data_IF_410340181005
#
_entry.id   IF_410340181005
#
_cell.length_a   1.000
_cell.length_b   1.000
_cell.length_c   1.000
_cell.angle_alpha   90.00
_cell.angle_beta   90.00
_cell.angle_gamma   90.00
#
_symmetry.space_group_name_H-M   'P 1'
#
loop_
_entity.id
_entity.type
_entity.pdbx_description
1 polymer ?
#
# COMPACT_ATOMS: atom_id res chain seq x y z
N UNK A 1 15.34 -24.58 -9.00
CA UNK A 1 15.20 -22.80 -9.67
C UNK A 1 13.61 -22.62 -10.29
N UNK A 2 13.54 -22.77 -10.87
CA UNK A 2 11.78 -22.52 -11.96
C UNK A 2 10.65 -23.38 -11.35
N UNK A 3 10.45 -24.46 -10.69
CA UNK A 3 9.47 -24.96 -9.81
C UNK A 3 9.67 -24.36 -8.54
N UNK A 4 10.77 -23.91 -7.58
CA UNK A 4 10.34 -23.10 -6.38
C UNK A 4 9.88 -22.15 -6.63
N UNK A 5 10.73 -21.09 -8.27
CA UNK A 5 10.38 -19.91 -7.93
C UNK A 5 8.71 -19.78 -8.68
N UNK A 6 8.31 -20.47 -9.52
CA UNK A 6 6.58 -20.59 -9.54
C UNK A 6 6.01 -20.76 -8.70
N UNK A 7 5.91 -21.93 -7.71
CA UNK A 7 4.91 -21.61 -6.44
C UNK A 7 4.83 -20.82 -5.44
N UNK A 8 6.57 -20.47 -5.14
CA UNK A 8 6.53 -18.94 -4.25
C UNK A 8 5.90 -17.85 -5.12
N UNK A 9 5.94 -17.73 -6.09
CA UNK A 9 5.76 -16.47 -7.12
C UNK A 9 3.92 -16.70 -7.46
N UNK A 10 3.16 -17.64 -7.16
CA UNK A 10 1.71 -18.05 -7.01
C UNK A 10 1.70 -17.57 -5.80
N UNK A 11 1.79 -18.12 -4.46
CA UNK A 11 1.21 -17.92 -2.96
C UNK A 11 1.82 -16.50 -2.73
N UNK A 12 3.08 -15.93 -2.78
CA UNK A 12 3.03 -14.79 -2.65
C UNK A 12 2.17 -13.63 -3.80
N UNK A 13 2.24 -13.57 -4.96
CA UNK A 13 1.09 -13.13 -6.19
C UNK A 13 0.05 -13.01 -5.43
N UNK A 14 -0.82 -13.79 -4.73
CA UNK A 14 -2.16 -13.42 -4.35
C UNK A 14 -2.12 -12.48 -3.19
N UNK A 15 -1.06 -12.73 -2.00
CA UNK A 15 -1.09 -11.85 -0.88
C UNK A 15 -0.20 -10.30 -1.68
N UNK A 16 0.27 -10.29 -2.63
CA UNK A 16 0.90 -9.06 -3.33
C UNK A 16 -0.34 -8.28 -4.11
N UNK A 17 -1.29 -9.35 -4.67
CA UNK A 17 -2.35 -8.44 -5.19
C UNK A 17 -3.42 -7.85 -4.45
N UNK A 18 -3.86 -8.80 -3.11
CA UNK A 18 -4.60 -8.08 -1.91
C UNK A 18 -3.95 -6.80 -1.25
N UNK A 19 -2.44 -6.90 -0.90
CA UNK A 19 -1.78 -5.71 -0.56
C UNK A 19 -1.77 -4.47 -1.51
N UNK A 20 -1.79 -4.73 -3.00
CA UNK A 20 -1.73 -3.44 -3.91
C UNK A 20 -3.30 -3.37 -3.56
N UNK A 21 -4.25 -4.25 -3.87
CA UNK A 21 -5.88 -3.52 -4.22
C UNK A 21 -6.01 -2.73 -2.93
N UNK A 22 -5.68 -3.23 -1.36
CA UNK A 22 -5.68 -2.41 -0.38
C UNK A 22 -5.03 -1.24 -0.32
N UNK A 23 -4.04 -0.94 -0.41
CA UNK A 23 -3.56 0.01 -0.73
C UNK A 23 -3.72 0.93 -1.67
N UNK A 24 -3.79 1.09 -2.91
CA UNK A 24 -4.71 1.71 -3.46
C UNK A 24 -6.15 2.13 -3.33
N UNK A 25 -6.84 0.94 -2.65
CA UNK A 25 -8.41 1.61 -2.03
C UNK A 25 -7.79 3.01 -0.54
N UNK A 26 -6.56 2.45 0.13
CA UNK A 26 -6.18 3.68 1.57
C UNK A 26 -6.26 5.00 0.72
N UNK A 27 -5.50 4.97 -0.38
CA UNK A 27 -5.43 6.16 -1.02
C UNK A 27 -6.29 6.72 -1.87
N UNK A 28 -7.19 6.02 -2.57
CA UNK A 28 -8.11 6.44 -2.87
C UNK A 28 -9.10 6.75 -1.81
N UNK A 29 -9.53 6.54 -0.83
CA UNK A 29 -10.36 6.76 0.72
C UNK A 29 -9.14 8.11 1.23
N UNK A 30 -8.26 8.10 1.13
CA UNK A 30 -7.34 9.48 1.49
C UNK A 30 -7.78 10.39 0.75
N UNK A 31 -7.51 10.57 -0.43
CA UNK A 31 -7.95 11.50 -1.34
C UNK A 31 -9.38 11.84 -1.91
N UNK A 32 -10.46 10.95 -1.34
CA UNK A 32 -11.90 11.19 -1.64
C UNK A 32 -11.97 12.91 -0.58
N UNK A 33 -13.10 13.58 -1.37
CA UNK A 33 -13.44 14.38 -1.03
C UNK A 33 -14.43 14.11 0.06
N UNK A 34 -14.45 15.04 1.23
CA UNK A 34 -14.50 14.83 2.67
C UNK A 34 -15.86 15.50 2.19
N UNK A 35 -17.00 15.02 2.61
CA UNK A 35 -18.34 15.46 3.14
C UNK A 35 -18.14 17.18 3.99
N UNK A 36 -19.00 17.90 3.63
CA UNK A 36 -19.06 19.13 4.83
C UNK A 36 -19.58 18.22 5.79
N UNK A 37 -19.25 18.79 7.44
CA UNK A 37 -19.57 17.85 8.74
C UNK A 37 -21.27 18.58 9.04
N UNK A 38 -21.65 17.69 9.10
CA UNK A 38 -23.21 18.34 10.01
C UNK A 38 -22.64 19.23 10.95
N UNK A 39 -23.55 20.45 11.24
CA UNK A 39 -23.39 21.10 12.60
C UNK A 39 -22.96 20.33 13.88
N UNK A 40 -23.78 18.69 13.78
CA UNK A 40 -23.29 18.06 14.95
C UNK A 40 -21.92 17.65 15.30
N UNK A 41 -21.62 17.17 14.01
CA UNK A 41 -20.07 16.63 13.87
C UNK A 41 -19.12 18.00 13.69
N UNK A 42 -19.19 18.92 13.34
CA UNK A 42 -18.47 20.43 13.32
C UNK A 42 -18.57 20.58 15.21
N UNK A 43 -19.36 20.88 15.43
CA UNK A 43 -19.91 20.82 17.41
C UNK A 43 -18.58 20.04 18.30
N UNK A 44 -18.75 18.46 17.60
CA UNK A 44 -17.55 17.39 18.03
C UNK A 44 -16.58 17.88 17.97
N UNK A 45 -15.95 18.74 17.16
CA UNK A 45 -14.51 18.90 16.71
C UNK A 45 -14.35 19.94 17.54
N UNK A 46 -15.01 20.80 18.64
CA UNK A 46 -14.90 21.88 19.23
C UNK A 46 -13.76 21.34 20.61
N UNK A 47 -12.67 22.05 20.86
CA UNK A 47 -12.54 21.74 22.03
C UNK A 47 -13.63 21.68 23.22
N UNK A 48 -13.71 20.93 24.46
CA UNK A 48 -14.66 21.34 25.34
C UNK A 48 -14.11 22.50 25.89
N UNK A 49 -14.69 23.06 26.37
CA UNK A 49 -14.58 24.69 27.05
C UNK A 49 -13.73 24.70 28.21
N UNK A 50 -12.14 25.13 28.11
CA UNK A 50 -11.56 25.15 29.17
C UNK A 50 -10.33 23.94 28.49
N UNK A 51 -10.12 23.32 28.14
CA UNK A 51 -9.39 22.58 27.34
C UNK A 51 -8.05 23.60 26.76
N UNK A 52 -7.09 23.79 27.30
CA UNK A 52 -5.96 24.21 26.45
C UNK A 52 -4.77 22.89 26.21
N UNK A 53 -4.28 22.58 24.77
CA UNK A 53 -3.56 21.93 24.63
C UNK A 53 -1.97 21.81 25.45
N UNK A 54 -1.55 20.96 25.84
CA UNK A 54 -0.52 20.83 26.84
C UNK A 54 0.59 21.57 26.21
N UNK A 55 1.74 22.50 26.62
CA UNK A 55 2.99 22.71 26.13
C UNK A 55 3.98 21.38 25.65
N UNK A 56 4.66 21.30 24.67
CA UNK A 56 4.94 20.50 23.91
C UNK A 56 3.85 19.22 23.04
N UNK A 57 2.70 19.67 23.17
CA UNK A 57 1.96 18.71 22.64
C UNK A 57 1.20 18.92 21.18
N UNK A 58 0.81 18.04 20.35
CA UNK A 58 0.25 18.80 19.15
C UNK A 58 -1.35 18.05 19.16
N UNK A 59 -2.39 18.69 19.62
CA UNK A 59 -3.75 18.16 20.06
C UNK A 59 -4.52 18.81 18.94
N UNK A 60 -5.08 17.41 18.01
CA UNK A 60 -5.88 17.69 16.89
C UNK A 60 -7.11 17.47 17.38
N UNK A 61 -8.58 17.55 16.46
CA UNK A 61 -9.61 17.19 16.73
C UNK A 61 -10.01 15.90 16.05
N UNK A 62 -11.18 15.15 16.68
CA UNK A 62 -11.46 13.52 16.54
C UNK A 62 -12.10 13.84 14.67
N UNK A 63 -11.07 12.94 14.02
CA UNK A 63 -11.56 13.10 12.68
C UNK A 63 -13.26 12.03 12.05
N UNK A 64 -13.97 12.95 11.75
CA UNK A 64 -15.19 12.56 11.50
C UNK A 64 -15.26 10.99 10.61
N UNK A 65 -16.19 10.27 11.39
CA UNK A 65 -16.01 8.60 11.10
C UNK A 65 -17.42 8.51 10.03
N UNK A 66 -17.52 9.40 9.26
CA UNK A 66 -18.64 9.22 7.96
C UNK A 66 -17.85 9.05 7.02
N UNK A 67 -18.78 7.99 5.91
CA UNK A 67 -18.19 8.29 4.02
C UNK A 67 -16.97 7.53 3.83
N UNK A 68 -16.85 7.06 2.44
CA UNK A 68 -15.78 6.53 2.31
C UNK A 68 -14.11 6.99 2.54
N UNK A 69 -13.81 8.24 2.71
CA UNK A 69 -12.68 8.73 3.69
C UNK A 69 -12.52 8.22 4.65
N UNK A 70 -13.66 7.88 5.37
CA UNK A 70 -13.07 7.17 7.03
C UNK A 70 -12.79 6.18 7.19
N UNK A 71 -12.72 5.08 5.87
CA UNK A 71 -12.02 4.01 5.13
C UNK A 71 -11.00 3.85 5.33
N UNK A 72 -10.43 5.17 5.36
CA UNK A 72 -8.82 5.17 5.34
C UNK A 72 -8.05 4.49 6.07
N UNK A 73 -8.25 4.66 6.94
CA UNK A 73 -7.80 3.94 8.46
C UNK A 73 -7.73 2.35 8.14
N UNK A 74 -8.99 1.78 7.94
CA UNK A 74 -9.34 0.35 7.59
C UNK A 74 -8.44 -0.30 6.73
N UNK A 75 -8.74 0.65 5.49
CA UNK A 75 -7.89 0.18 4.11
C UNK A 75 -6.31 0.07 4.62
N UNK A 76 -5.54 0.87 5.22
CA UNK A 76 -4.22 0.94 5.61
C UNK A 76 -4.00 -0.56 6.41
N UNK A 77 -4.61 -1.06 7.75
CA UNK A 77 -4.59 -2.05 8.38
C UNK A 77 -4.76 -3.38 7.72
N UNK A 78 -6.09 -3.46 6.87
CA UNK A 78 -5.65 -4.63 5.98
C UNK A 78 -4.29 -4.68 4.59
N UNK A 79 -3.69 -3.48 4.92
CA UNK A 79 -2.97 -3.42 3.58
C UNK A 79 -1.48 -4.13 4.76
N UNK A 80 -1.76 -3.56 5.75
CA UNK A 80 -0.42 -3.60 7.25
C UNK A 80 -0.16 -5.33 7.35
N UNK A 81 -1.84 -5.70 7.11
CA UNK A 81 -1.95 -7.38 7.87
C UNK A 81 -2.32 -7.11 9.10
N UNK A 82 -2.38 -5.68 10.10
CA UNK A 82 -2.35 -5.76 11.12
C UNK A 82 -4.24 -6.16 11.80
N UNK A 83 -4.96 -6.37 10.69
CA UNK A 83 -6.53 -6.70 11.40
C UNK A 83 -6.73 -7.99 11.25
N UNK A 84 -5.40 -8.96 10.81
CA UNK A 84 -5.27 -10.46 10.96
C UNK A 84 -4.19 -10.46 12.23
N UNK A 85 -3.63 -9.82 13.30
CA UNK A 85 -2.91 -9.74 13.77
C UNK A 85 -1.52 -10.24 13.58
N UNK A 86 -0.22 -10.75 14.34
CA UNK A 86 0.86 -11.11 14.09
C UNK A 86 1.56 -11.64 13.00
N UNK A 87 0.29 -12.94 12.34
CA UNK A 87 0.59 -13.93 11.23
C UNK A 87 0.82 -12.85 10.10
N UNK A 88 -0.85 -11.98 9.97
CA UNK A 88 -1.16 -11.40 8.56
C UNK A 88 0.24 -10.23 8.79
N UNK A 89 0.52 -9.75 9.44
CA UNK A 89 1.74 -8.85 9.83
C UNK A 89 3.25 -9.78 9.17
N UNK A 90 3.06 -10.76 9.44
CA UNK A 90 4.58 -11.46 9.08
C UNK A 90 3.97 -11.88 7.20
N UNK A 91 3.40 -12.42 7.37
CA UNK A 91 2.78 -12.35 5.59
C UNK A 91 3.06 -11.11 5.25
N UNK A 92 2.65 -10.16 5.09
CA UNK A 92 2.77 -9.00 4.53
C UNK A 92 4.66 -8.62 3.95
N UNK A 93 5.07 -8.39 5.46
CA UNK A 93 6.43 -8.52 5.51
C UNK A 93 7.20 -9.55 4.72
N UNK A 94 6.77 -10.84 4.47
CA UNK A 94 7.34 -11.84 3.64
C UNK A 94 6.60 -10.99 2.28
N UNK A 95 5.94 -11.07 2.09
CA UNK A 95 4.76 -10.91 0.45
C UNK A 95 6.59 -9.22 0.04
N UNK A 96 6.52 -8.58 1.18
CA UNK A 96 7.46 -7.18 0.45
C UNK A 96 8.96 -7.53 0.30
N UNK A 97 9.29 -8.57 0.83
CA UNK A 97 10.36 -9.51 0.23
C UNK A 97 10.35 -9.99 -0.72
N UNK A 98 10.14 -11.29 -0.93
CA UNK A 98 9.59 -11.42 -2.05
C UNK A 98 9.23 -10.51 -3.21
N UNK A 99 8.46 -9.20 -3.20
CA UNK A 99 8.35 -8.38 -4.32
C UNK A 99 9.70 -8.07 -4.57
N UNK A 100 10.72 -7.61 -3.23
CA UNK A 100 12.17 -6.85 -3.78
C UNK A 100 12.44 -7.82 -4.39
N UNK A 101 12.89 -8.88 -4.34
CA UNK A 101 13.26 -10.39 -4.76
C UNK A 101 12.80 -10.32 -6.38
N UNK A 102 11.48 -10.71 -6.57
CA UNK A 102 11.31 -10.48 -7.64
C UNK A 102 11.14 -9.08 -8.83
N UNK A 103 11.17 -8.61 -8.03
CA UNK A 103 11.62 -6.74 -8.57
C UNK A 103 12.87 -6.62 -8.92
N UNK A 104 13.68 -7.20 -8.46
CA UNK A 104 15.33 -7.49 -9.01
C UNK A 104 15.58 -8.11 -9.71
N UNK A 105 15.31 -9.45 -9.60
CA UNK A 105 14.93 -10.31 -10.37
C UNK A 105 14.79 -10.43 -11.89
N UNK A 106 13.84 -9.63 -11.97
CA UNK A 106 12.53 -9.42 -13.31
C UNK A 106 13.79 -8.36 -13.99
N UNK A 107 13.96 -7.06 -13.05
CA UNK A 107 15.18 -6.09 -13.98
C UNK A 107 16.00 -6.63 -14.40
N UNK A 108 16.87 -7.73 -13.71
CA UNK A 108 17.93 -8.26 -14.01
C UNK A 108 17.66 -9.53 -15.31
N UNK A 109 17.03 -10.12 -15.71
CA UNK A 109 17.01 -10.47 -16.65
C UNK A 109 16.22 -9.36 -17.77
N UNK A 110 15.52 -8.61 -17.34
CA UNK A 110 15.68 -8.08 -18.96
C UNK A 110 16.93 -7.20 -19.44
N UNK A 111 17.36 -6.67 -18.33
CA UNK A 111 18.91 -5.82 -18.90
C UNK A 111 19.92 -7.22 -19.22
N UNK A 112 20.24 -7.93 -18.76
CA UNK A 112 20.34 -9.06 -19.34
C UNK A 112 20.09 -9.87 -20.88
N UNK A 113 18.67 -10.07 -21.25
CA UNK A 113 18.29 -9.46 -22.69
C UNK A 113 18.60 -8.57 -23.18
N UNK A 114 18.54 -7.46 -22.79
CA UNK A 114 19.24 -6.38 -23.25
C UNK A 114 20.13 -6.16 -23.93
N UNK A 115 21.21 -6.66 -23.02
CA UNK A 115 22.68 -6.47 -23.08
C UNK A 115 22.91 -7.98 -24.37
N UNK A 116 22.63 -8.68 -24.29
CA UNK A 116 22.24 -10.14 -25.42
C UNK A 116 22.30 -9.28 -26.88
N UNK A 117 21.40 -8.35 -26.69
CA UNK A 117 20.08 -7.84 -28.32
C UNK A 117 21.67 -6.86 -28.75
N UNK A 118 22.30 -6.01 -27.79
CA UNK A 118 23.28 -4.74 -28.02
C UNK A 118 24.45 -5.48 -28.72
N UNK A 119 24.52 -7.06 -28.48
CA UNK A 119 25.59 -8.03 -28.82
C UNK A 119 25.81 -8.57 -30.19
N UNK A 120 24.10 -8.50 -30.20
CA UNK A 120 24.01 -9.91 -31.23
C UNK A 120 23.48 -8.83 -32.81
N UNK A 121 23.40 -7.59 -32.25
CA UNK A 121 22.99 -6.24 -33.41
C UNK A 121 21.39 -6.71 -33.65
N UNK A 122 20.83 -6.52 -33.32
CA UNK A 122 19.07 -6.93 -32.84
C UNK A 122 18.83 -5.21 -32.78
N UNK A 123 17.61 -5.55 -33.26
CA UNK A 123 16.74 -3.89 -32.94
C UNK A 123 16.63 -4.06 -31.43
N UNK A 124 17.33 -2.31 -31.44
CA UNK A 124 17.25 -2.19 -29.83
C UNK A 124 15.93 -1.37 -29.45
N UNK A 125 14.90 -1.74 -29.82
CA UNK A 125 13.24 -1.62 -29.50
C UNK A 125 13.10 -1.44 -27.78
N UNK A 126 11.90 -0.95 -27.23
CA UNK A 126 12.32 -1.06 -25.88
C UNK A 126 10.75 -1.89 -25.12
N UNK A 127 10.29 -2.23 -26.20
CA UNK A 127 9.04 -3.12 -26.17
C UNK A 127 9.14 -4.07 -27.28
N UNK A 128 8.92 -5.75 -27.31
CA UNK A 128 8.95 -6.29 -28.65
C UNK A 128 8.00 -6.50 -29.35
N UNK A 129 8.30 -6.45 -30.29
CA UNK A 129 7.57 -6.31 -31.87
C UNK A 129 7.15 -7.87 -32.11
#
# INVERSE_FOLDING_TARGET
MRKWHRWISVFFGIFMLFIAVTGVLSHAAALWPAAEPSAEVAAQMQPPAGFTCPEGWRCTPPRPDSGFKSLTGFFHHLHSGEEFGPVGTLISILSGFALILFSISGLWLYVQMWANRRERGLKRGLFWK
#
